data_IF_094097840926
#
_entry.id   IF_094097840926
#
_cell.length_a   1.000
_cell.length_b   1.000
_cell.length_c   1.000
_cell.angle_alpha   90.00
_cell.angle_beta   90.00
_cell.angle_gamma   90.00
#
_symmetry.space_group_name_H-M   'P 1'
#
loop_
_entity.id
_entity.type
_entity.pdbx_description
1 polymer ?
#
# COMPACT_ATOMS: atom_id res chain seq x y z
N UNK A 1 12.38 8.06 84.03
CA UNK A 1 13.07 7.51 82.93
C UNK A 1 12.90 7.00 82.51
N UNK A 2 11.80 6.68 81.43
CA UNK A 2 10.83 5.58 81.08
C UNK A 2 10.51 6.38 79.69
N UNK A 3 11.04 7.55 78.89
CA UNK A 3 10.16 8.08 78.02
C UNK A 3 11.16 8.14 77.10
N UNK A 4 12.12 7.28 77.17
CA UNK A 4 13.57 7.79 76.21
C UNK A 4 13.22 6.72 74.72
N UNK A 5 13.11 5.47 75.97
CA UNK A 5 12.41 4.69 74.90
C UNK A 5 11.82 4.22 74.25
N UNK A 6 10.71 4.61 74.50
CA UNK A 6 9.02 4.44 73.46
C UNK A 6 9.33 5.28 72.00
N UNK A 7 9.94 6.57 72.35
CA UNK A 7 10.26 7.22 71.73
C UNK A 7 11.34 6.84 70.43
N UNK A 8 12.37 5.92 70.63
CA UNK A 8 13.29 5.93 69.73
C UNK A 8 12.41 4.78 68.71
N UNK A 9 11.38 3.91 69.56
CA UNK A 9 11.01 3.09 69.01
C UNK A 9 9.62 3.29 67.77
N UNK A 10 9.27 4.29 68.20
CA UNK A 10 8.20 5.22 67.15
C UNK A 10 8.98 5.79 66.18
N UNK A 11 9.44 6.40 66.51
CA UNK A 11 10.75 6.79 65.48
C UNK A 11 11.96 5.99 64.19
N UNK A 12 11.55 4.95 65.12
CA UNK A 12 12.21 3.58 63.68
C UNK A 12 11.68 3.19 63.03
N UNK A 13 10.12 3.15 63.61
CA UNK A 13 8.91 2.68 62.75
C UNK A 13 8.50 3.52 61.85
N UNK A 14 8.40 4.83 62.26
CA UNK A 14 7.94 6.09 60.95
C UNK A 14 9.25 5.78 59.78
N UNK A 15 10.49 5.94 59.89
CA UNK A 15 11.86 6.03 59.43
C UNK A 15 11.53 4.63 58.35
N UNK A 16 10.79 3.36 59.03
CA UNK A 16 11.07 2.28 58.51
C UNK A 16 9.86 2.58 57.09
N UNK A 17 8.58 2.98 57.48
CA UNK A 17 7.63 2.23 57.06
C UNK A 17 7.68 3.76 55.87
N UNK A 18 8.37 5.13 56.10
CA UNK A 18 8.77 5.98 54.69
C UNK A 18 9.59 5.68 54.37
N UNK A 19 10.87 4.85 54.22
CA UNK A 19 11.58 3.87 53.18
C UNK A 19 10.89 3.10 52.34
N UNK A 20 9.75 2.13 52.94
CA UNK A 20 8.75 1.23 51.96
C UNK A 20 8.22 2.08 51.12
N UNK A 21 7.55 2.93 51.89
CA UNK A 21 6.76 3.91 50.82
C UNK A 21 7.43 4.69 49.23
N UNK A 22 8.89 4.58 49.95
CA UNK A 22 9.73 5.80 49.02
C UNK A 22 10.39 4.56 47.95
N UNK A 23 10.92 2.96 48.28
CA UNK A 23 10.67 2.23 47.21
C UNK A 23 9.54 1.93 45.77
N UNK A 24 8.56 1.90 46.22
CA UNK A 24 7.19 1.81 45.64
C UNK A 24 7.28 3.11 44.11
N UNK A 25 7.75 4.09 44.64
CA UNK A 25 7.33 4.94 43.25
C UNK A 25 8.80 5.15 42.35
N UNK A 26 9.73 4.49 42.32
CA UNK A 26 10.91 3.74 41.31
C UNK A 26 10.91 3.14 40.43
N UNK A 27 9.51 2.86 40.16
CA UNK A 27 9.81 1.57 39.17
C UNK A 27 8.42 2.08 38.05
N UNK A 28 7.67 3.20 38.20
CA UNK A 28 7.19 3.48 36.87
C UNK A 28 7.48 4.43 35.84
N UNK A 29 9.28 4.48 35.99
CA UNK A 29 9.58 5.00 35.19
C UNK A 29 10.88 4.90 34.09
N UNK A 30 10.22 3.09 33.57
CA UNK A 30 11.11 2.91 32.36
C UNK A 30 9.17 2.83 31.66
N UNK A 31 9.13 3.62 31.00
CA UNK A 31 8.29 3.50 29.98
C UNK A 31 9.48 4.59 28.43
N UNK A 32 10.37 3.23 28.17
CA UNK A 32 11.01 3.77 27.09
C UNK A 32 10.62 3.25 26.21
N UNK A 33 9.01 3.63 25.45
CA UNK A 33 8.51 3.22 24.36
C UNK A 33 9.97 3.87 23.44
N UNK A 34 10.90 2.99 22.89
CA UNK A 34 11.67 3.30 22.14
C UNK A 34 10.49 3.10 20.68
N UNK A 35 10.56 3.98 20.10
CA UNK A 35 9.06 4.20 19.01
C UNK A 35 10.25 3.69 17.91
N UNK A 36 10.72 2.27 17.77
CA UNK A 36 11.62 2.10 16.69
C UNK A 36 10.59 1.84 15.26
N UNK A 37 10.76 3.20 14.65
CA UNK A 37 10.18 3.33 13.00
C UNK A 37 10.73 2.06 12.38
N UNK A 38 9.80 1.25 12.55
CA UNK A 38 10.67 -0.19 11.65
C UNK A 38 9.84 -0.29 10.09
N UNK A 39 9.10 0.77 9.55
CA UNK A 39 8.68 1.20 8.42
C UNK A 39 8.17 2.32 8.24
N UNK A 40 8.76 3.01 7.16
CA UNK A 40 8.00 4.53 6.44
C UNK A 40 7.35 4.41 5.39
N UNK A 41 5.79 5.50 5.44
CA UNK A 41 4.85 5.30 4.46
C UNK A 41 5.57 5.58 3.58
N UNK A 42 4.97 5.37 2.69
CA UNK A 42 5.06 5.00 1.26
C UNK A 42 3.94 4.83 -0.03
N UNK A 43 4.04 5.87 -0.99
CA UNK A 43 3.34 5.65 -1.84
C UNK A 43 3.72 5.65 -3.60
N UNK A 44 2.94 5.34 -4.31
CA UNK A 44 2.92 5.05 -5.70
C UNK A 44 2.28 6.06 -6.69
N UNK A 45 2.80 7.20 -7.60
CA UNK A 45 2.19 7.79 -8.22
C UNK A 45 2.56 7.18 -9.69
N UNK A 46 1.37 6.98 -10.31
CA UNK A 46 1.25 6.96 -11.64
C UNK A 46 1.16 8.22 -12.77
N UNK A 47 1.86 7.64 -13.65
CA UNK A 47 1.78 8.79 -14.90
C UNK A 47 0.46 8.59 -15.89
N UNK A 48 -0.07 9.17 -16.32
CA UNK A 48 -1.84 9.02 -17.28
C UNK A 48 -1.42 7.99 -18.39
N UNK A 49 -2.73 7.04 -18.03
CA UNK A 49 -2.60 6.26 -19.06
C UNK A 49 -4.07 6.37 -19.93
N UNK A 50 -3.99 5.97 -21.40
CA UNK A 50 -4.88 5.96 -21.88
C UNK A 50 -6.40 5.71 -21.67
N UNK A 51 -7.65 6.01 -21.44
CA UNK A 51 -9.09 5.40 -21.34
C UNK A 51 -9.38 4.25 -21.50
N UNK A 52 -9.05 3.96 -22.67
CA UNK A 52 -9.19 3.14 -24.01
C UNK A 52 -8.28 2.09 -24.30
N UNK A 53 -8.48 0.54 -24.90
CA UNK A 53 -7.22 -0.09 -25.15
C UNK A 53 -8.24 -0.89 -26.11
N UNK A 54 -7.49 -1.14 -27.18
CA UNK A 54 -7.84 -2.17 -28.44
C UNK A 54 -7.78 -3.43 -28.35
N UNK A 55 -8.39 -4.95 -28.57
CA UNK A 55 -7.72 -6.12 -28.65
C UNK A 55 -7.03 -6.06 -29.03
N UNK A 56 -5.73 -7.04 -28.43
CA UNK A 56 -4.13 -6.85 -28.61
C UNK A 56 -3.50 -5.90 -28.48
N UNK A 57 -4.07 -4.72 -28.25
CA UNK A 57 -3.46 -3.37 -27.62
C UNK A 57 -2.78 -3.45 -26.46
N UNK A 58 -1.39 -3.09 -26.33
CA UNK A 58 -0.74 -2.81 -25.12
C UNK A 58 -0.69 -1.68 -24.51
N UNK A 59 -1.19 -1.21 -23.41
CA UNK A 59 -1.15 0.27 -22.36
C UNK A 59 0.05 -0.30 -21.52
N UNK A 60 1.39 0.87 -21.52
CA UNK A 60 2.29 0.95 -20.92
C UNK A 60 2.00 2.28 -19.55
N UNK A 61 2.05 1.65 -18.44
CA UNK A 61 1.47 1.97 -17.16
C UNK A 61 3.03 2.48 -16.58
N UNK A 62 3.25 3.58 -16.27
CA UNK A 62 4.49 3.81 -15.75
C UNK A 62 4.41 4.18 -14.27
N UNK A 63 5.17 3.78 -13.26
CA UNK A 63 4.30 3.61 -12.20
C UNK A 63 5.98 4.61 -11.40
N UNK A 64 5.93 5.60 -10.26
CA UNK A 64 7.25 5.90 -9.30
C UNK A 64 6.72 5.57 -8.14
N UNK A 65 7.43 4.87 -6.82
CA UNK A 65 7.34 4.48 -5.42
C UNK A 65 7.94 5.63 -5.36
N UNK A 66 7.48 6.29 -4.11
CA UNK A 66 8.37 7.48 -3.34
C UNK A 66 8.12 6.92 -1.77
N UNK A 67 9.22 6.62 -1.07
CA UNK A 67 9.06 6.32 0.37
C UNK A 67 9.48 7.49 1.09
N UNK A 68 9.04 8.12 2.48
CA UNK A 68 9.17 9.41 2.92
C UNK A 68 10.78 8.90 3.91
N UNK A 69 11.23 7.35 3.92
CA UNK A 69 12.01 7.07 4.15
C UNK A 69 12.56 5.54 4.04
N UNK A 70 13.43 5.29 4.50
CA UNK A 70 14.24 3.74 4.26
C UNK A 70 14.63 2.77 5.23
N UNK A 71 14.26 1.55 5.80
CA UNK A 71 15.41 0.97 6.53
C UNK A 71 15.89 0.15 5.91
N UNK A 72 17.24 -0.48 5.85
CA UNK A 72 17.78 -1.27 5.34
C UNK A 72 17.42 -2.36 4.75
N UNK A 73 16.30 -2.90 5.34
CA UNK A 73 16.20 -4.16 5.09
C UNK A 73 14.27 -3.84 4.47
N UNK A 74 13.66 -2.43 4.00
CA UNK A 74 12.62 -2.80 3.21
C UNK A 74 12.75 -3.37 2.06
N UNK A 75 11.62 -4.00 1.52
CA UNK A 75 11.78 -4.72 0.14
C UNK A 75 10.05 -4.49 -0.45
N UNK A 76 10.20 -4.33 -1.91
CA UNK A 76 8.95 -3.83 -2.04
C UNK A 76 8.33 -5.16 -3.35
N UNK A 77 6.99 -5.52 -3.21
CA UNK A 77 6.59 -6.65 -4.44
C UNK A 77 5.46 -6.09 -5.02
N UNK A 78 4.97 -6.30 -6.07
CA UNK A 78 4.20 -5.81 -6.81
C UNK A 78 3.16 -7.80 -7.09
N UNK A 79 2.11 -7.31 -7.08
CA UNK A 79 0.88 -8.62 -7.94
C UNK A 79 -0.50 -7.38 -8.47
N UNK A 80 -0.85 -8.51 -9.13
CA UNK A 80 -2.11 -7.87 -9.82
C UNK A 80 -3.35 -8.95 -9.68
N UNK A 81 -4.24 -8.20 -10.26
CA UNK A 81 -5.88 -9.03 -10.07
C UNK A 81 -6.68 -8.46 -10.99
N UNK A 82 -7.09 -9.79 -12.10
CA UNK A 82 -8.04 -8.92 -13.08
C UNK A 82 -9.34 -9.41 -12.80
N UNK A 83 -10.59 -8.13 -12.65
CA UNK A 83 -11.82 -8.67 -12.51
C UNK A 83 -12.72 -8.72 -13.68
N UNK A 84 -12.65 -7.91 -14.75
CA UNK A 84 -13.38 -8.16 -15.84
C UNK A 84 -12.22 -7.76 -17.10
N UNK A 85 -12.61 -8.44 -17.99
CA UNK A 85 -12.32 -8.80 -19.62
C UNK A 85 -11.23 -9.69 -19.24
N UNK A 86 -10.40 -9.56 -20.59
CA UNK A 86 -9.22 -10.46 -20.49
C UNK A 86 -8.31 -10.15 -20.67
N UNK A 87 -6.74 -10.25 -20.44
CA UNK A 87 -5.60 -9.67 -20.69
C UNK A 87 -4.45 -10.19 -19.76
N UNK A 88 -3.01 -9.63 -20.14
CA UNK A 88 -2.11 -10.28 -19.35
C UNK A 88 -1.19 -9.06 -19.29
N UNK A 89 -0.77 -8.64 -18.05
CA UNK A 89 0.59 -8.32 -17.34
C UNK A 89 2.09 -8.36 -17.07
N UNK A 90 2.45 -7.67 -17.96
CA UNK A 90 4.05 -7.55 -18.24
C UNK A 90 4.38 -6.73 -17.13
N UNK A 91 6.07 -7.15 -16.42
CA UNK A 91 6.88 -6.92 -15.85
C UNK A 91 8.47 -7.31 -16.09
N UNK A 92 9.34 -6.41 -16.35
CA UNK A 92 10.71 -6.52 -16.77
C UNK A 92 10.83 -7.64 -17.83
N UNK A 93 9.85 -7.98 -19.09
CA UNK A 93 10.10 -8.80 -19.46
C UNK A 93 9.37 -10.27 -19.43
N UNK A 94 8.96 -10.46 -18.05
CA UNK A 94 8.26 -11.55 -17.67
C UNK A 94 6.64 -11.13 -17.80
N UNK A 95 5.84 -12.26 -18.01
CA UNK A 95 4.47 -12.12 -17.86
C UNK A 95 4.01 -12.70 -16.43
N UNK A 96 3.35 -11.35 -15.60
CA UNK A 96 3.16 -11.75 -14.15
C UNK A 96 1.63 -12.79 -13.94
N UNK A 97 1.89 -13.93 -13.43
CA UNK A 97 0.52 -14.53 -12.96
C UNK A 97 -0.28 -13.75 -11.86
N UNK A 98 -1.27 -13.35 -12.79
CA UNK A 98 -2.87 -13.34 -11.04
C UNK A 98 -2.61 -13.62 -10.08
N UNK A 99 -1.88 -12.87 -8.79
CA UNK A 99 -2.47 -12.71 -7.34
C UNK A 99 -0.52 -13.18 -7.55
N UNK A 100 0.14 -13.31 -7.88
CA UNK A 100 1.40 -14.29 -7.37
C UNK A 100 2.19 -12.39 -7.00
N UNK A 101 3.01 -12.82 -6.00
CA UNK A 101 3.87 -11.72 -5.36
C UNK A 101 5.26 -11.70 -6.34
N UNK A 102 5.40 -10.65 -6.76
CA UNK A 102 7.03 -10.44 -7.71
C UNK A 102 7.93 -9.57 -7.12
N UNK A 103 8.98 -9.45 -6.81
CA UNK A 103 10.07 -8.22 -6.38
C UNK A 103 10.37 -7.01 -6.90
N UNK A 104 9.68 -6.28 -6.63
CA UNK A 104 10.05 -4.32 -7.16
C UNK A 104 11.69 -4.36 -6.79
N UNK A 105 12.54 -4.35 -7.78
CA UNK A 105 13.77 -3.90 -7.79
C UNK A 105 14.11 -2.39 -8.18
N UNK A 106 12.93 -1.59 -8.35
CA UNK A 106 13.71 -0.27 -8.65
C UNK A 106 12.64 0.72 -8.54
N UNK A 107 12.57 1.82 -7.96
CA UNK A 107 11.36 2.71 -7.21
C UNK A 107 10.66 3.31 -8.96
N UNK A 108 11.14 3.24 -9.87
CA UNK A 108 10.66 3.66 -11.12
C UNK A 108 10.50 2.25 -11.75
N UNK A 109 9.54 2.16 -12.22
CA UNK A 109 9.15 0.71 -13.13
C UNK A 109 7.85 1.04 -14.18
N UNK A 110 7.90 0.20 -14.82
CA UNK A 110 7.21 0.23 -15.65
C UNK A 110 5.92 -1.59 -16.29
N UNK A 111 5.15 -1.31 -15.89
CA UNK A 111 4.35 -2.48 -16.63
C UNK A 111 3.13 -2.35 -17.62
N UNK A 112 3.34 -3.24 -18.25
CA UNK A 112 2.55 -3.09 -19.65
C UNK A 112 1.16 -4.31 -19.26
N UNK A 113 0.35 -3.60 -19.43
CA UNK A 113 -0.89 -4.60 -20.14
C UNK A 113 -1.32 -4.97 -21.34
N UNK A 114 -1.49 -5.72 -21.92
CA UNK A 114 -2.03 -6.27 -23.53
C UNK A 114 -3.59 -6.84 -23.11
N UNK A 115 -4.09 -6.18 -23.68
CA UNK A 115 -5.98 -6.55 -24.19
C UNK A 115 -5.83 -7.39 -24.62
N UNK A 116 -6.91 -8.87 -24.28
CA UNK A 116 -7.19 -9.92 -25.27
C UNK A 116 -8.40 -9.66 -25.52
N UNK A 117 -9.47 -9.18 -24.85
CA UNK A 117 -11.05 -9.44 -25.62
C UNK A 117 -11.20 -8.11 -25.54
N UNK A 118 -12.51 -7.79 -26.43
CA UNK A 118 -12.74 -6.77 -26.78
C UNK A 118 -13.67 -5.50 -25.12
N UNK A 119 -13.92 -6.85 -24.51
CA UNK A 119 -14.69 -6.09 -23.33
C UNK A 119 -13.70 -5.18 -22.61
N UNK A 120 -14.26 -4.04 -21.80
CA UNK A 120 -13.67 -3.47 -20.64
C UNK A 120 -13.26 -4.07 -20.02
N UNK A 121 -12.28 -3.61 -19.65
CA UNK A 121 -11.01 -3.72 -18.18
C UNK A 121 -11.18 -3.49 -17.15
N UNK A 122 -11.33 -4.49 -16.03
CA UNK A 122 -10.91 -3.86 -14.80
C UNK A 122 -9.81 -4.39 -14.07
N UNK A 123 -9.07 -3.58 -13.50
CA UNK A 123 -7.93 -4.58 -12.44
C UNK A 123 -7.20 -3.73 -11.48
N UNK A 124 -6.57 -4.48 -10.84
CA UNK A 124 -5.87 -3.81 -9.83
C UNK A 124 -4.62 -3.96 -10.02
N UNK A 125 -3.21 -3.17 -9.42
CA UNK A 125 -1.99 -3.73 -9.32
C UNK A 125 -1.73 -3.17 -7.67
N UNK A 126 -1.54 -4.12 -6.90
CA UNK A 126 -1.32 -4.03 -5.09
C UNK A 126 0.32 -3.73 -5.42
N UNK A 127 1.26 -2.92 -4.61
CA UNK A 127 2.16 -2.51 -3.93
C UNK A 127 2.16 -2.57 -2.78
N UNK A 128 3.10 -3.76 -1.91
CA UNK A 128 3.34 -3.91 -0.75
C UNK A 128 4.78 -4.29 -0.38
N UNK A 129 5.03 -3.83 0.86
CA UNK A 129 6.26 -3.77 1.56
C UNK A 129 6.20 -4.71 2.29
N UNK A 130 7.60 -5.13 2.82
CA UNK A 130 7.80 -6.34 3.46
C UNK A 130 7.37 -5.75 5.33
N UNK A 131 6.85 -5.37 5.89
CA UNK A 131 6.29 -4.30 6.84
C UNK A 131 5.01 -4.50 7.24
N UNK A 132 4.10 -5.11 6.01
CA UNK A 132 2.64 -4.94 6.19
C UNK A 132 2.26 -3.57 5.51
N UNK A 133 2.81 -2.89 4.81
CA UNK A 133 2.05 -2.05 4.31
C UNK A 133 1.55 -2.14 2.43
N UNK A 134 0.49 -1.15 2.04
CA UNK A 134 0.07 -2.07 1.03
C UNK A 134 -0.52 -0.41 0.17
N UNK A 135 -0.21 -0.31 -1.10
CA UNK A 135 -1.03 0.60 -1.46
C UNK A 135 -1.75 -0.31 -3.27
N UNK A 136 -2.92 -0.09 -3.09
CA UNK A 136 -3.72 -0.36 -4.43
C UNK A 136 -3.92 0.71 -5.58
N UNK A 137 -3.39 0.11 -6.85
CA UNK A 137 -3.81 1.40 -8.49
C UNK A 137 -4.68 0.25 -8.94
N UNK A 138 -6.08 1.07 -8.87
CA UNK A 138 -6.98 0.22 -9.75
C UNK A 138 -7.23 1.14 -11.29
N UNK A 139 -7.11 0.55 -12.37
CA UNK A 139 -7.11 0.37 -13.70
C UNK A 139 -8.43 0.16 -14.42
N UNK A 140 -9.24 1.25 -15.03
CA UNK A 140 -10.07 0.69 -16.00
C UNK A 140 -10.19 1.16 -17.48
N UNK A 141 -10.08 0.40 -18.41
CA UNK A 141 -10.15 0.56 -19.69
C UNK A 141 -11.58 0.26 -20.35
N UNK A 142 -12.12 1.22 -21.35
CA UNK A 142 -13.16 0.65 -22.54
C UNK A 142 -12.77 0.53 -23.58
N UNK A 143 -13.33 -0.47 -24.47
CA UNK A 143 -12.91 -0.52 -25.71
C UNK A 143 -13.00 0.29 -26.78
N UNK A 144 -12.38 0.57 -27.03
CA UNK A 144 -11.97 1.45 -28.75
C UNK A 144 -13.22 1.11 -29.71
N UNK A 145 -13.21 -0.63 -30.09
CA UNK A 145 -14.16 -0.46 -31.12
C UNK A 145 -15.76 -0.80 -30.69
N UNK A 146 -16.12 -0.25 -30.06
CA UNK A 146 -17.49 -0.24 -29.35
C UNK A 146 -17.86 1.43 -29.69
N UNK A 147 -16.96 2.46 -29.62
CA UNK A 147 -17.32 3.89 -29.83
C UNK A 147 -17.67 4.00 -31.76
N UNK A 148 -16.37 3.47 -32.37
CA UNK A 148 -16.33 2.81 -33.99
C UNK A 148 -17.68 2.25 -34.29
N UNK A 149 -18.85 1.35 -34.12
CA UNK A 149 -19.42 0.49 -34.20
C UNK A 149 -20.45 1.26 -33.95
N UNK A 150 -20.96 2.39 -33.09
CA UNK A 150 -21.62 3.27 -32.77
C UNK A 150 -21.50 4.22 -33.60
N UNK A 151 -20.32 4.97 -34.49
CA UNK A 151 -20.34 6.25 -35.16
C UNK A 151 -20.73 5.70 -36.26
N UNK A 152 -20.38 4.76 -37.02
CA UNK A 152 -20.85 4.08 -37.96
C UNK A 152 -22.23 3.43 -38.73
N UNK A 153 -22.83 2.99 -37.23
CA UNK A 153 -24.75 2.87 -37.38
C UNK A 153 -25.44 3.99 -37.06
N UNK A 154 -24.68 5.23 -36.42
CA UNK A 154 -25.27 6.53 -36.59
C UNK A 154 -25.74 7.53 -37.37
N UNK A 155 -24.46 6.93 -38.58
CA UNK A 155 -24.52 7.64 -40.04
C UNK A 155 -25.37 7.46 -40.89
N UNK A 156 -26.58 6.37 -40.91
CA UNK A 156 -27.43 5.88 -41.89
C UNK A 156 -28.57 6.33 -41.24
N UNK A 157 -29.05 7.83 -41.08
CA UNK A 157 -30.69 7.77 -41.00
C UNK A 157 -30.92 9.28 -41.32
N UNK A 158 -30.50 9.34 -42.65
CA UNK A 158 -31.46 10.64 -43.20
C UNK A 158 -31.30 10.94 -44.51
N UNK A 159 -31.52 10.27 -45.35
CA UNK A 159 -31.55 10.31 -46.73
C UNK A 159 -33.13 10.08 -47.27
N UNK A 160 -33.81 10.69 -47.66
CA UNK A 160 -34.79 10.76 -48.56
C UNK A 160 -36.48 10.81 -47.98
N UNK A 161 -37.48 11.52 -47.62
CA UNK A 161 -38.17 12.18 -48.27
C UNK A 161 -38.48 13.68 -48.70
N UNK A 162 -38.73 13.80 -50.01
CA UNK A 162 -39.13 14.58 -50.39
C UNK A 162 -41.03 14.38 -50.67
#
# INVERSE_FOLDING_TARGET
>A
MKVTSTMKKVIGKIVGLGCMAASVFCITACDSNLDIQSSYPFHVEIMPVPLRVTQGGTVEIRCLLLAEGRTHDTQYTIRWFLYDGKGSMTYNGHVLKANDRYPLTSHEFRLYYTSESSDAHNFIVVVEDNHGQSQQLEFKFNNEDEEKAAVENGGQGVEGRQ
#
